data_IF_647815963795
#
_entry.id   IF_647815963795
#
_cell.length_a   1.000
_cell.length_b   1.000
_cell.length_c   1.000
_cell.angle_alpha   90.00
_cell.angle_beta   90.00
_cell.angle_gamma   90.00
#
_symmetry.space_group_name_H-M   'P 1'
#
loop_
_entity.id
_entity.type
_entity.pdbx_description
1 polymer ?
#
# COMPACT_ATOMS: atom_id res chain seq x y z
N UNK A 1 22.77 9.38 -14.96
CA UNK A 1 21.76 10.13 -15.04
C UNK A 1 20.87 9.61 -14.28
N UNK A 2 20.84 10.07 -12.70
CA UNK A 2 19.63 9.82 -11.84
C UNK A 2 18.49 9.86 -12.49
N UNK A 3 17.44 8.71 -12.54
CA UNK A 3 16.27 8.94 -12.39
C UNK A 3 15.83 9.21 -11.43
N UNK A 4 15.00 10.21 -11.15
CA UNK A 4 14.36 10.53 -10.29
C UNK A 4 13.45 9.37 -9.69
N UNK A 5 13.31 8.45 -8.93
CA UNK A 5 12.18 7.32 -8.41
C UNK A 5 10.97 8.29 -8.04
N UNK A 6 9.95 8.09 -8.83
CA UNK A 6 9.02 8.22 -7.68
C UNK A 6 8.97 7.56 -6.20
N UNK A 7 8.21 8.61 -5.45
CA UNK A 7 8.28 8.23 -4.11
C UNK A 7 8.12 7.05 -3.69
N UNK A 8 6.70 7.07 -4.42
CA UNK A 8 5.93 5.85 -3.60
C UNK A 8 4.92 5.21 -4.74
N UNK A 9 4.51 3.70 -4.65
CA UNK A 9 3.49 3.23 -5.55
C UNK A 9 2.88 2.01 -4.37
N UNK A 10 1.82 2.82 -4.70
CA UNK A 10 0.47 1.58 -4.10
C UNK A 10 0.23 0.54 -4.86
N UNK A 11 0.02 -0.40 -4.80
CA UNK A 11 -0.50 -1.68 -5.22
C UNK A 11 -1.36 -2.55 -5.09
N UNK A 12 -2.53 -2.17 -5.43
CA UNK A 12 -3.80 -2.47 -5.33
C UNK A 12 -4.49 -3.67 -5.41
N UNK A 13 -4.95 -4.64 -4.47
CA UNK A 13 -4.91 -6.49 -4.62
C UNK A 13 -6.20 -6.40 -5.40
N UNK A 14 -6.59 -6.61 -6.31
CA UNK A 14 -7.89 -7.01 -7.27
C UNK A 14 -8.96 -7.40 -6.48
N UNK A 15 -9.76 -6.47 -6.39
CA UNK A 15 -11.26 -6.73 -5.95
C UNK A 15 -11.94 -7.87 -6.35
N UNK A 16 -12.36 -8.46 -5.28
CA UNK A 16 -13.65 -8.91 -5.68
C UNK A 16 -14.76 -8.44 -6.03
N UNK A 17 -15.71 -8.61 -7.05
CA UNK A 17 -16.82 -7.53 -7.24
C UNK A 17 -17.01 -7.18 -6.39
N UNK A 18 -17.24 -5.99 -5.72
CA UNK A 18 -17.44 -5.69 -4.17
C UNK A 18 -19.13 -5.26 -4.86
N UNK A 19 -20.09 -6.08 -3.83
CA UNK A 19 -21.11 -6.10 -3.51
C UNK A 19 -21.40 -4.50 -3.47
N UNK A 20 -20.84 -3.97 -3.11
CA UNK A 20 -21.23 -2.38 -3.00
C UNK A 20 -20.43 -0.90 -3.93
N UNK A 21 -19.50 -1.46 -4.91
CA UNK A 21 -18.99 0.23 -5.34
C UNK A 21 -18.31 0.48 -4.59
N UNK A 22 -17.61 0.69 -3.26
CA UNK A 22 -16.91 1.28 -2.41
C UNK A 22 -15.61 1.47 -3.33
N UNK A 23 -15.03 2.21 -3.86
CA UNK A 23 -13.39 2.18 -3.60
C UNK A 23 -12.90 2.41 -2.41
N UNK A 24 -11.97 2.00 -2.34
CA UNK A 24 -10.40 2.29 -0.61
C UNK A 24 -10.73 3.49 -1.09
N UNK A 25 -11.14 4.40 -0.45
CA UNK A 25 -9.95 6.03 -0.18
C UNK A 25 -8.88 6.30 -0.49
N UNK A 26 -8.80 6.13 -1.75
CA UNK A 26 -7.71 6.71 -2.53
C UNK A 26 -7.12 8.57 -2.43
N UNK A 27 -8.57 8.73 -1.76
CA UNK A 27 -8.43 10.14 -1.88
C UNK A 27 -7.64 11.50 -0.95
N UNK A 28 -6.50 10.15 -0.33
CA UNK A 28 -5.01 11.04 -0.33
C UNK A 28 -3.99 10.95 -0.96
N UNK A 29 -4.05 10.97 -2.01
CA UNK A 29 -3.32 10.97 -3.12
C UNK A 29 -2.80 13.04 -3.22
N UNK A 30 -3.66 13.82 -2.46
CA UNK A 30 -3.92 14.90 -2.60
C UNK A 30 -3.12 15.46 -0.96
N UNK A 31 -3.36 14.96 0.27
CA UNK A 31 -2.72 14.98 1.56
C UNK A 31 -1.15 14.74 1.37
N UNK A 32 -0.71 13.75 0.45
CA UNK A 32 0.89 13.08 0.09
C UNK A 32 1.28 14.15 -0.80
N UNK A 33 0.51 14.78 -1.67
CA UNK A 33 1.24 15.93 -2.81
C UNK A 33 1.34 16.89 -2.10
N UNK A 34 0.38 17.19 -0.80
CA UNK A 34 0.66 18.60 -0.09
C UNK A 34 2.41 18.53 0.82
N UNK A 35 2.72 17.15 0.81
CA UNK A 35 3.87 16.74 1.30
C UNK A 35 5.10 16.62 0.24
N UNK A 36 4.94 17.10 -0.50
CA UNK A 36 5.90 16.33 -1.93
C UNK A 36 5.98 15.44 -1.93
N UNK A 37 5.57 14.11 -2.20
CA UNK A 37 5.41 12.71 -2.20
C UNK A 37 4.25 12.29 -3.44
N UNK A 38 4.78 11.61 -4.04
CA UNK A 38 4.32 11.63 -5.43
C UNK A 38 3.82 9.65 -5.57
N UNK A 39 2.82 9.78 -5.51
CA UNK A 39 2.18 8.25 -5.31
C UNK A 39 1.58 7.90 -6.59
N UNK A 40 1.93 6.60 -6.93
CA UNK A 40 1.23 6.10 -7.79
C UNK A 40 0.39 4.58 -7.66
N UNK A 41 -1.09 5.19 -8.12
CA UNK A 41 -1.99 3.59 -7.38
C UNK A 41 -1.92 2.85 -8.51
N UNK A 42 -1.39 1.80 -8.66
CA UNK A 42 -2.01 0.49 -9.88
C UNK A 42 -3.17 -0.61 -9.15
N UNK A 43 -3.87 -0.57 -9.87
CA UNK A 43 -4.42 -2.06 -10.10
C UNK A 43 -4.13 -3.55 -10.46
N UNK A 44 -3.80 -4.28 -9.53
CA UNK A 44 -3.16 -5.69 -9.67
C UNK A 44 -3.85 -6.58 -10.64
N UNK A 45 -5.37 -6.29 -10.43
CA UNK A 45 -6.55 -7.19 -10.78
C UNK A 45 -6.40 -8.78 -10.72
N UNK A 46 -4.90 -8.96 -11.13
CA UNK A 46 -5.48 -10.96 -10.45
C UNK A 46 -4.02 -10.53 -9.37
N UNK A 47 -4.54 -11.60 -8.81
CA UNK A 47 -3.78 -12.23 -7.52
C UNK A 47 -2.99 -13.00 -8.13
N UNK A 48 -3.83 -14.17 -9.03
CA UNK A 48 -3.35 -15.42 -9.72
C UNK A 48 -3.24 -15.74 -10.61
N UNK A 49 -2.89 -15.25 -11.78
CA UNK A 49 -1.20 -15.37 -11.82
C UNK A 49 -0.88 -13.58 -11.45
N UNK A 50 0.18 -13.05 -10.76
CA UNK A 50 0.86 -11.56 -10.74
C UNK A 50 1.02 -11.30 -11.93
N UNK A 51 0.63 -10.11 -12.09
CA UNK A 51 1.40 -9.05 -13.42
C UNK A 51 2.61 -9.46 -12.70
N UNK A 52 3.54 -10.08 -13.03
CA UNK A 52 5.03 -9.79 -13.16
C UNK A 52 5.68 -8.40 -13.62
N UNK A 53 6.00 -8.43 -14.74
CA UNK A 53 5.88 -6.84 -15.64
C UNK A 53 5.64 -5.96 -15.12
N UNK A 54 4.48 -5.97 -14.35
CA UNK A 54 3.82 -4.42 -14.03
C UNK A 54 4.63 -4.20 -12.66
N UNK A 55 4.50 -5.40 -11.78
CA UNK A 55 5.06 -5.05 -10.52
C UNK A 55 6.82 -4.87 -10.31
N UNK A 56 7.60 -5.34 -11.32
CA UNK A 56 8.62 -5.47 -11.30
C UNK A 56 9.08 -4.25 -11.94
N UNK A 57 8.44 -3.24 -12.83
CA UNK A 57 8.40 -2.34 -13.33
C UNK A 57 8.11 -0.88 -12.29
N UNK A 58 7.49 -1.46 -11.81
CA UNK A 58 6.52 -0.19 -10.78
C UNK A 58 7.79 -0.68 -9.70
N UNK A 59 8.51 -1.38 -9.02
CA UNK A 59 9.19 -1.67 -8.28
C UNK A 59 10.50 -1.18 -8.27
N UNK A 60 10.61 -0.95 -10.03
CA UNK A 60 11.81 -0.54 -10.03
C UNK A 60 12.12 0.99 -10.11
N UNK A 61 10.95 1.33 -10.58
CA UNK A 61 10.76 3.02 -10.43
C UNK A 61 10.71 3.85 -9.22
N UNK A 62 10.13 3.21 -8.10
CA UNK A 62 9.79 3.98 -7.20
C UNK A 62 10.70 3.42 -5.80
N UNK A 63 10.52 4.20 -4.92
CA UNK A 63 11.30 3.92 -3.70
C UNK A 63 10.53 2.83 -2.58
N UNK A 64 9.36 3.15 -2.54
CA UNK A 64 8.73 2.27 -1.81
C UNK A 64 7.40 2.03 -2.56
N UNK A 65 7.44 0.81 -2.21
CA UNK A 65 5.59 -0.41 -2.52
C UNK A 65 4.92 -0.73 -1.21
N UNK A 66 3.71 -0.14 -1.70
CA UNK A 66 2.84 -0.88 -0.25
C UNK A 66 2.12 -1.55 -1.06
N UNK A 67 1.63 -2.79 -0.68
CA UNK A 67 0.25 -3.39 -1.08
C UNK A 67 -0.62 -3.25 0.31
N UNK A 68 -1.88 -3.34 -0.49
CA UNK A 68 -3.32 -2.71 -0.03
C UNK A 68 -4.27 -3.88 -0.24
N UNK A 69 -4.79 -4.86 1.10
CA UNK A 69 -5.67 -5.48 0.48
C UNK A 69 -6.65 -6.12 1.44
N UNK A 70 -7.88 -6.11 1.43
CA UNK A 70 -8.84 -6.75 2.02
C UNK A 70 -9.10 -8.61 2.53
N UNK A 71 -7.86 -8.70 2.53
CA UNK A 71 -6.89 -10.13 3.22
C UNK A 71 -6.18 -10.27 4.32
N UNK A 72 -6.07 -11.41 4.80
CA UNK A 72 -5.25 -11.81 5.72
C UNK A 72 -3.69 -11.71 5.05
N UNK A 73 -2.83 -11.79 6.29
CA UNK A 73 -1.86 -12.79 5.85
C UNK A 73 -1.63 -14.02 5.10
N UNK A 74 -0.57 -14.03 4.22
CA UNK A 74 -0.71 -15.10 3.24
C UNK A 74 -1.47 -14.90 1.91
N UNK A 75 -2.23 -13.89 2.01
CA UNK A 75 -2.82 -13.58 0.41
C UNK A 75 -1.78 -12.87 -0.69
N UNK A 76 -2.30 -11.65 -1.00
CA UNK A 76 -1.71 -11.16 -2.53
C UNK A 76 -0.61 -10.36 -1.92
N UNK A 77 -0.49 -9.64 -0.95
CA UNK A 77 0.91 -8.78 -0.21
C UNK A 77 1.96 -10.09 -0.41
N UNK A 78 1.64 -11.21 0.02
CA UNK A 78 2.73 -12.04 0.30
C UNK A 78 3.07 -12.85 -0.75
N UNK A 79 2.10 -12.90 -2.06
CA UNK A 79 2.84 -13.45 -3.15
C UNK A 79 3.56 -12.66 -3.66
N UNK A 80 3.45 -11.13 -3.40
CA UNK A 80 3.95 -9.98 -4.09
C UNK A 80 5.65 -9.83 -3.15
N UNK A 81 5.34 -9.65 -1.68
CA UNK A 81 6.67 -10.12 -1.30
C UNK A 81 7.51 -11.08 -2.05
N UNK A 82 7.12 -12.58 -2.24
CA UNK A 82 8.08 -13.30 -2.50
C UNK A 82 8.47 -13.34 -4.11
N UNK A 83 7.39 -12.60 -4.92
CA UNK A 83 8.18 -12.51 -6.25
C UNK A 83 9.33 -11.69 -6.26
N UNK A 84 8.91 -10.30 -5.33
CA UNK A 84 10.13 -9.44 -5.07
C UNK A 84 11.22 -10.01 -4.80
N UNK A 85 11.22 -11.33 -3.88
CA UNK A 85 12.29 -11.59 -2.99
C UNK A 85 13.02 -12.48 -3.99
N UNK A 86 12.53 -13.67 -4.61
CA UNK A 86 12.82 -14.35 -5.72
C UNK A 86 13.57 -13.26 -7.15
N UNK A 87 13.82 -12.33 -7.35
CA UNK A 87 14.16 -11.75 -8.21
C UNK A 87 15.16 -10.22 -7.63
N UNK A 88 15.36 -10.56 -6.50
CA UNK A 88 16.45 -9.63 -5.67
C UNK A 88 16.15 -8.31 -5.63
N UNK A 89 14.92 -7.56 -5.78
CA UNK A 89 14.60 -6.67 -5.74
C UNK A 89 14.76 -5.79 -4.22
N UNK A 90 14.54 -6.78 -2.98
CA UNK A 90 15.06 -6.26 -1.62
C UNK A 90 16.50 -5.87 -1.98
N UNK A 91 17.33 -6.71 -2.26
CA UNK A 91 18.54 -6.32 -2.49
C UNK A 91 19.48 -4.72 -2.82
N UNK A 92 18.02 -3.89 -3.59
CA UNK A 92 18.81 -2.99 -4.19
C UNK A 92 17.97 -2.07 -3.67
N UNK A 93 17.17 -2.20 -2.41
CA UNK A 93 16.91 -0.97 -1.46
C UNK A 93 15.54 -0.78 -1.48
N UNK A 94 14.74 -1.30 -1.96
CA UNK A 94 13.56 -1.21 -2.33
C UNK A 94 13.01 -1.50 -0.90
N UNK A 95 12.11 -0.20 -0.11
CA UNK A 95 11.01 -0.61 1.00
C UNK A 95 9.70 -0.98 0.51
N UNK A 96 9.47 -2.42 1.39
CA UNK A 96 8.51 -2.94 1.22
C UNK A 96 7.20 -3.09 2.21
N UNK A 97 5.91 -2.72 2.29
CA UNK A 97 4.84 -3.18 3.36
C UNK A 97 3.59 -3.49 2.78
N UNK A 98 3.20 -4.59 3.61
CA UNK A 98 1.53 -5.23 3.82
C UNK A 98 0.43 -4.42 4.01
N UNK A 99 -0.11 -4.09 3.85
CA UNK A 99 -1.67 -3.98 4.41
C UNK A 99 -2.22 -4.77 4.02
N UNK A 100 -2.65 -5.27 5.32
CA UNK A 100 -3.58 -6.52 5.31
C UNK A 100 -5.00 -6.39 6.66
N UNK A 101 -6.08 -6.99 6.61
CA UNK A 101 -6.44 -7.04 7.71
C UNK A 101 -5.88 -7.87 9.35
N UNK A 102 -5.84 -7.37 10.33
CA UNK A 102 -5.76 -7.72 11.27
C UNK A 102 -6.03 -9.16 11.98
N UNK A 103 -4.95 -10.02 12.48
CA UNK A 103 -5.12 -11.18 13.04
C UNK A 103 -5.90 -11.08 13.92
N UNK A 104 -7.31 -10.70 14.01
CA UNK A 104 -8.14 -10.31 15.30
C UNK A 104 -9.34 -10.05 14.43
N UNK A 105 -10.73 -10.43 15.20
CA UNK A 105 -11.80 -10.49 15.27
C UNK A 105 -12.42 -9.03 15.15
N UNK A 106 -13.19 -8.46 14.19
CA UNK A 106 -13.83 -6.71 13.80
C UNK A 106 -15.23 -7.26 14.14
N UNK A 107 -15.74 -6.30 15.06
CA UNK A 107 -17.22 -6.66 14.98
C UNK A 107 -18.19 -5.98 14.36
N UNK A 108 -19.20 -6.43 13.73
CA UNK A 108 -19.94 -5.69 12.63
C UNK A 108 -20.45 -4.10 12.78
N UNK A 109 -19.65 -3.88 11.99
CA UNK A 109 -20.07 -2.04 12.25
C UNK A 109 -20.52 -1.68 11.13
N UNK A 110 -20.47 -0.22 10.87
CA UNK A 110 -20.59 0.51 9.45
C UNK A 110 -18.94 0.28 8.93
N UNK A 111 -18.75 -0.16 7.26
CA UNK A 111 -17.57 -0.28 6.72
C UNK A 111 -17.04 0.93 7.20
N UNK A 112 -16.91 2.27 7.35
CA UNK A 112 -15.70 3.10 7.83
C UNK A 112 -15.35 3.14 9.53
N UNK A 113 -16.02 2.31 10.01
CA UNK A 113 -15.73 1.75 11.05
C UNK A 113 -14.61 0.40 11.02
N UNK A 114 -15.34 -0.10 10.68
CA UNK A 114 -14.46 -1.44 10.34
C UNK A 114 -12.67 -1.27 9.86
N UNK A 115 -12.67 -0.80 8.38
CA UNK A 115 -11.78 0.35 8.14
C UNK A 115 -10.81 0.65 9.18
N UNK A 116 -11.43 1.59 9.86
CA UNK A 116 -10.72 2.13 11.20
C UNK A 116 -9.97 1.41 12.24
N UNK A 117 -11.28 0.38 12.07
CA UNK A 117 -11.06 -0.88 13.46
C UNK A 117 -9.51 -1.57 12.63
N UNK A 118 -9.53 -2.18 11.27
CA UNK A 118 -8.25 -2.71 10.67
C UNK A 118 -7.24 -1.86 10.28
N UNK A 119 -7.21 -0.68 10.62
CA UNK A 119 -6.08 0.33 10.59
C UNK A 119 -5.55 0.46 8.73
N UNK A 120 -6.96 0.37 8.32
CA UNK A 120 -7.01 0.65 6.86
C UNK A 120 -8.00 1.49 6.09
N UNK A 121 -8.15 2.51 7.11
CA UNK A 121 -8.56 3.88 6.30
C UNK A 121 -7.32 4.73 5.90
N UNK A 122 -8.05 6.06 5.11
CA UNK A 122 -7.03 6.85 4.80
C UNK A 122 -5.72 7.47 5.62
N UNK A 123 -6.31 7.89 6.82
CA UNK A 123 -5.57 8.56 7.11
C UNK A 123 -4.23 7.65 8.16
N UNK A 124 -4.83 5.90 8.15
CA UNK A 124 -3.84 5.11 8.26
C UNK A 124 -3.20 4.56 7.34
N UNK A 125 -3.35 5.01 5.99
CA UNK A 125 -2.32 4.71 4.62
C UNK A 125 -1.50 5.49 4.84
N UNK A 126 -1.57 6.71 5.41
CA UNK A 126 -1.02 7.94 5.35
C UNK A 126 0.29 7.73 6.04
N UNK A 127 -0.64 7.63 7.25
CA UNK A 127 0.66 7.33 8.39
C UNK A 127 1.60 5.71 8.00
N UNK A 128 1.19 5.06 7.34
CA UNK A 128 1.99 3.90 6.94
C UNK A 128 2.91 4.77 5.60
N UNK A 129 2.46 5.58 4.62
CA UNK A 129 3.75 6.05 4.03
C UNK A 129 4.64 6.53 4.67
N UNK A 130 4.03 7.63 5.65
CA UNK A 130 5.44 8.18 6.05
C UNK A 130 6.00 7.68 7.05
N UNK A 131 5.78 6.67 7.67
CA UNK A 131 6.63 5.66 8.08
C UNK A 131 7.79 5.02 7.17
N UNK A 132 7.12 4.53 6.40
CA UNK A 132 7.95 3.94 5.62
C UNK A 132 9.44 4.56 4.73
N UNK A 133 8.59 5.76 4.63
CA UNK A 133 9.24 6.94 3.67
C UNK A 133 10.56 7.49 4.79
N UNK A 134 10.05 8.02 6.28
CA UNK A 134 11.14 7.70 7.44
C UNK A 134 11.14 9.55 7.53
N UNK A 135 9.42 9.60 6.47
CA UNK A 135 9.06 11.08 6.83
C UNK A 135 8.39 11.49 8.22
N UNK A 136 8.96 12.45 8.81
CA UNK A 136 8.37 13.08 10.25
C UNK A 136 7.05 13.56 10.23
N UNK A 137 6.28 12.75 10.97
CA UNK A 137 4.56 13.65 11.03
C UNK A 137 4.90 14.95 11.77
N UNK A 138 4.39 15.73 10.79
CA UNK A 138 4.50 17.15 11.61
C UNK A 138 2.68 17.05 12.37
N UNK A 139 2.82 17.18 13.52
CA UNK A 139 1.99 17.76 14.63
C UNK A 139 1.94 16.86 16.00
N UNK A 140 3.30 15.80 16.35
CA UNK A 140 3.14 16.08 17.80
C UNK A 140 3.98 16.70 18.13
N UNK A 141 3.81 17.83 18.92
CA UNK A 141 4.38 18.80 20.03
C UNK A 141 4.31 18.11 21.07
N UNK A 142 5.25 16.87 21.84
CA UNK A 142 5.22 16.97 23.04
C UNK A 142 5.07 17.94 23.61
N UNK A 143 3.76 17.70 24.67
CA UNK A 143 3.47 18.71 25.27
C UNK A 143 4.47 18.05 26.45
#
# INVERSE_FOLDING_TARGET
VERERDDLVYLVAPRQPALNGQRLPLSDSEALAARGISPTVADARFAKPLDRDLILRLAASHEALITIEEGAVGGFGSLVAQLLADEGVFDRGLRFRQMVLPDTFIDHASPESMYRAARMSAPDIEAKVLEVLGVAQIGEKRA
#
